data_IF_416156108919
#
_entry.id   IF_416156108919
#
_cell.length_a   1.000
_cell.length_b   1.000
_cell.length_c   1.000
_cell.angle_alpha   90.00
_cell.angle_beta   90.00
_cell.angle_gamma   90.00
#
_symmetry.space_group_name_H-M   'P 1'
#
loop_
_entity.id
_entity.type
_entity.pdbx_description
1 polymer ?
#
# COMPACT_ATOMS: atom_id res chain seq x y z
N UNK A 1 -10.41 5.89 18.07
CA UNK A 1 -10.55 7.13 16.86
C UNK A 1 -10.08 7.03 15.78
N UNK A 2 -10.80 7.18 14.65
CA UNK A 2 -10.96 6.55 13.15
C UNK A 2 -10.05 7.77 13.04
N UNK A 3 -9.06 8.40 13.13
CA UNK A 3 -8.80 9.33 12.15
C UNK A 3 -8.27 8.49 10.50
N UNK A 4 -8.71 9.19 9.34
CA UNK A 4 -9.26 8.55 8.31
C UNK A 4 -9.75 7.90 7.70
N UNK A 5 -10.75 6.91 8.55
CA UNK A 5 -11.93 6.29 7.94
C UNK A 5 -12.22 6.86 6.86
N UNK A 6 -13.00 8.16 6.92
CA UNK A 6 -13.58 8.98 6.12
C UNK A 6 -12.87 9.26 4.41
N UNK A 7 -11.93 9.27 4.68
CA UNK A 7 -10.86 9.60 3.43
C UNK A 7 -9.50 8.51 3.22
N UNK A 8 -9.34 7.44 2.67
CA UNK A 8 -8.25 6.35 2.59
C UNK A 8 -7.37 6.95 1.34
N UNK A 9 -8.02 7.70 0.55
CA UNK A 9 -7.19 8.26 -0.30
C UNK A 9 -6.04 9.52 -0.04
N UNK A 10 -6.47 10.37 1.02
CA UNK A 10 -6.29 11.21 1.68
C UNK A 10 -4.81 10.83 2.89
N UNK A 11 -5.26 9.37 2.92
CA UNK A 11 -4.29 8.35 4.37
C UNK A 11 -2.81 8.35 3.35
N UNK A 12 -3.38 7.85 2.15
CA UNK A 12 -2.42 7.07 1.48
C UNK A 12 -1.44 7.98 0.14
N UNK A 13 -2.07 9.20 -0.07
CA UNK A 13 -1.53 10.63 -0.24
C UNK A 13 -0.81 10.61 0.67
N UNK A 14 -0.64 10.89 2.49
CA UNK A 14 0.14 11.90 2.82
C UNK A 14 1.05 10.50 3.27
N UNK A 15 1.00 9.58 3.54
CA UNK A 15 1.85 8.45 3.37
C UNK A 15 3.05 8.46 2.34
N UNK A 16 2.54 8.23 1.11
CA UNK A 16 3.21 8.51 0.22
C UNK A 16 4.66 9.45 0.10
N UNK A 17 3.55 10.98 0.04
CA UNK A 17 4.32 12.03 0.48
C UNK A 17 5.90 12.09 1.51
N UNK A 18 5.37 11.79 2.80
CA UNK A 18 5.99 11.36 3.83
C UNK A 18 7.29 10.15 3.17
N UNK A 19 7.37 9.51 2.58
CA UNK A 19 8.15 8.38 2.01
C UNK A 19 9.01 8.74 1.00
N UNK A 20 8.90 9.57 0.07
CA UNK A 20 9.33 9.78 -1.14
C UNK A 20 10.27 11.57 -0.78
N UNK A 21 11.55 12.01 -0.48
CA UNK A 21 12.13 13.40 -0.81
C UNK A 21 11.56 14.00 -1.82
N UNK A 22 11.19 14.84 -1.80
CA UNK A 22 10.70 15.78 -2.74
C UNK A 22 10.86 15.46 -4.13
N UNK A 23 10.30 14.97 -5.14
CA UNK A 23 10.28 15.19 -6.62
C UNK A 23 11.26 14.64 -6.72
N UNK A 24 12.68 13.81 -6.48
CA UNK A 24 13.65 13.83 -7.16
C UNK A 24 14.19 12.53 -8.66
N UNK A 25 12.25 11.97 -8.30
CA UNK A 25 12.84 10.55 -8.83
C UNK A 25 11.18 10.24 -10.04
N UNK A 26 9.93 10.50 -9.82
CA UNK A 26 8.72 10.94 -10.21
C UNK A 26 8.87 11.82 -11.63
N UNK A 27 9.28 11.89 -12.62
CA UNK A 27 9.90 12.89 -13.54
C UNK A 27 8.59 12.78 -14.59
N UNK A 28 8.49 10.92 -14.67
CA UNK A 28 7.33 10.34 -16.01
C UNK A 28 5.69 9.97 -15.09
N UNK A 29 4.99 10.53 -15.99
CA UNK A 29 3.94 9.88 -15.28
C UNK A 29 3.30 8.24 -15.34
N UNK A 30 4.44 7.95 -16.06
CA UNK A 30 4.03 5.99 -15.75
C UNK A 30 4.90 5.44 -15.27
N UNK A 31 6.16 6.18 -14.63
CA UNK A 31 6.62 5.88 -13.23
C UNK A 31 6.12 6.54 -11.81
N UNK A 32 5.43 7.30 -11.69
CA UNK A 32 4.53 8.03 -11.33
C UNK A 32 3.22 6.90 -10.67
N UNK A 33 2.77 6.66 -11.61
CA UNK A 33 1.51 5.80 -11.69
C UNK A 33 2.35 4.31 -11.28
N UNK A 34 2.90 3.69 -11.92
CA UNK A 34 3.74 2.12 -10.99
C UNK A 34 4.31 2.65 -9.84
N UNK A 35 4.78 3.46 -9.32
CA UNK A 35 5.38 3.86 -7.62
C UNK A 35 3.84 3.70 -6.92
N UNK A 36 3.21 4.76 -7.59
CA UNK A 36 1.77 5.31 -7.27
C UNK A 36 0.73 4.10 -6.27
N UNK A 37 0.38 2.83 -7.48
CA UNK A 37 -0.25 1.63 -7.53
C UNK A 37 0.40 0.94 -6.44
N UNK A 38 1.91 0.10 -6.56
CA UNK A 38 2.49 -0.74 -5.52
C UNK A 38 2.39 0.10 -4.16
N UNK A 39 2.47 1.46 -4.13
CA UNK A 39 2.18 2.09 -2.56
C UNK A 39 0.35 1.94 -2.22
N UNK A 40 -0.25 2.11 -2.67
CA UNK A 40 -1.80 1.76 -2.46
C UNK A 40 -1.86 0.14 -2.33
N UNK A 41 -1.17 -0.41 -3.14
CA UNK A 41 -0.96 -2.13 -3.40
C UNK A 41 -0.86 -2.50 -1.86
N UNK A 42 0.17 -2.78 -1.02
CA UNK A 42 1.45 -2.69 0.15
C UNK A 42 0.22 -1.82 1.38
N UNK A 43 -0.45 -1.16 1.04
CA UNK A 43 -0.93 -0.28 1.89
C UNK A 43 -2.29 -0.78 2.64
N UNK A 44 -2.72 -1.04 1.28
CA UNK A 44 -4.33 -1.73 1.40
C UNK A 44 -3.71 -3.27 2.20
N UNK A 45 -3.21 -3.63 1.48
CA UNK A 45 -2.68 -5.13 2.30
C UNK A 45 -2.19 -5.17 3.49
N UNK A 46 -1.80 -4.22 4.55
CA UNK A 46 -1.68 -3.89 5.45
C UNK A 46 -2.94 -3.46 6.51
N UNK A 47 -3.58 -2.76 6.03
CA UNK A 47 -4.92 -2.66 6.23
C UNK A 47 -6.09 -3.58 6.11
N UNK A 48 -5.50 -4.77 5.19
CA UNK A 48 -6.84 -5.51 5.30
C UNK A 48 -8.13 -5.65 4.24
N UNK A 49 -7.74 -4.54 3.10
CA UNK A 49 -8.55 -4.20 2.35
C UNK A 49 -8.72 -5.51 1.57
N UNK A 50 -7.80 -6.62 1.16
CA UNK A 50 -7.74 -7.71 0.40
C UNK A 50 -7.84 -8.91 1.47
N UNK A 51 -8.71 -9.65 0.81
CA UNK A 51 -9.23 -11.77 1.70
C UNK A 51 -7.28 -11.88 1.88
N UNK A 52 -6.56 -11.38 1.46
CA UNK A 52 -4.93 -12.04 0.99
C UNK A 52 -4.32 -11.84 2.59
N UNK A 53 -3.84 -13.04 3.09
CA UNK A 53 -3.38 -13.39 4.63
C UNK A 53 -4.32 -12.22 5.69
N UNK A 54 -6.15 -12.24 5.65
CA UNK A 54 -6.73 -11.68 6.30
C UNK A 54 -6.92 -12.48 8.03
N UNK A 55 -6.47 -13.63 7.94
CA UNK A 55 -5.87 -14.06 9.43
C UNK A 55 -4.85 -13.93 9.88
N UNK A 56 -3.66 -13.41 9.41
CA UNK A 56 -2.74 -13.06 9.93
C UNK A 56 -2.56 -11.77 10.71
N UNK A 57 -1.55 -11.73 12.01
CA UNK A 57 -1.28 -10.83 12.53
C UNK A 57 -1.34 -9.65 11.30
N UNK A 58 -1.75 -8.40 11.38
CA UNK A 58 -1.43 -7.16 10.59
C UNK A 58 0.39 -7.09 10.61
N UNK A 59 0.99 -7.14 11.72
CA UNK A 59 2.52 -7.32 11.39
C UNK A 59 3.20 -8.21 10.72
N UNK A 60 2.32 -9.56 10.33
CA UNK A 60 2.57 -10.40 9.59
C UNK A 60 2.28 -10.61 8.17
N UNK A 61 0.86 -9.75 7.75
CA UNK A 61 -0.13 -9.85 7.25
C UNK A 61 0.56 -9.74 5.58
N UNK A 62 1.45 -8.82 5.40
CA UNK A 62 2.52 -8.42 4.49
C UNK A 62 3.63 -9.44 3.62
N UNK A 63 3.82 -10.10 4.42
CA UNK A 63 4.87 -11.54 4.32
C UNK A 63 3.73 -12.54 4.25
N UNK A 64 2.63 -12.84 4.99
CA UNK A 64 1.97 -14.20 4.45
C UNK A 64 1.21 -13.82 2.88
N UNK A 65 0.82 -12.14 2.87
CA UNK A 65 0.17 -12.08 1.27
C UNK A 65 0.71 -12.55 0.35
N UNK A 66 2.10 -11.76 0.40
CA UNK A 66 3.01 -11.94 -0.78
C UNK A 66 3.22 -13.33 -1.14
N UNK A 67 3.46 -14.50 0.04
CA UNK A 67 3.19 -15.66 -0.12
C UNK A 67 2.13 -16.18 -0.63
N UNK A 68 1.19 -15.83 -0.13
CA UNK A 68 -0.16 -16.27 -0.72
C UNK A 68 -0.38 -16.13 -2.51
N UNK A 69 -0.12 -14.92 -2.41
CA UNK A 69 0.20 -14.36 -3.78
C UNK A 69 0.93 -14.98 -4.86
N UNK A 70 2.16 -15.21 -4.03
CA UNK A 70 2.99 -16.08 -4.84
C UNK A 70 2.70 -17.53 -5.18
N UNK A 71 1.51 -18.01 -4.42
CA UNK A 71 1.20 -19.40 -4.87
C UNK A 71 -0.22 -19.57 -5.83
N UNK A 72 -0.69 -18.22 -6.22
CA UNK A 72 -1.77 -18.09 -6.87
C UNK A 72 -1.54 -17.59 -8.26
N UNK A 73 -0.25 -17.19 -8.80
CA UNK A 73 0.28 -16.78 -10.06
C UNK A 73 1.25 -17.78 -10.68
#
# INVERSE_FOLDING_TARGET
TEQYADNPVEADHGRLRSRLRPMRGLRRLRSARVISTGHAFVQNLRCGHYELAVDFNPNHRLPAAFTELALAI
#
